data_IF_111825394020
#
_entry.id   IF_111825394020
#
_cell.length_a   1.000
_cell.length_b   1.000
_cell.length_c   1.000
_cell.angle_alpha   90.00
_cell.angle_beta   90.00
_cell.angle_gamma   90.00
#
_symmetry.space_group_name_H-M   'P 1'
#
loop_
_entity.id
_entity.type
_entity.pdbx_description
1 polymer ?
#
# COMPACT_ATOMS: atom_id res chain seq x y z
N UNK A 1 33.97 43.32 -14.94
CA UNK A 1 34.81 42.19 -15.26
C UNK A 1 34.93 40.92 -15.59
N UNK A 2 35.09 40.25 -14.37
CA UNK A 2 35.34 39.09 -13.97
C UNK A 2 34.06 38.43 -14.28
N UNK A 3 32.59 38.71 -13.72
CA UNK A 3 31.74 38.13 -14.18
C UNK A 3 31.16 37.71 -15.63
N UNK A 4 31.36 38.71 -16.67
CA UNK A 4 31.33 38.80 -18.26
C UNK A 4 32.17 37.84 -18.16
N UNK A 5 33.58 37.26 -18.40
CA UNK A 5 34.31 36.09 -18.69
C UNK A 5 33.23 35.21 -18.41
N UNK A 6 32.90 34.84 -17.23
CA UNK A 6 32.01 33.44 -16.87
C UNK A 6 30.98 33.43 -17.48
N UNK A 7 30.51 34.42 -17.78
CA UNK A 7 28.73 34.28 -18.59
C UNK A 7 28.87 33.73 -19.78
N UNK A 8 29.72 34.36 -20.54
CA UNK A 8 30.07 33.68 -22.29
C UNK A 8 30.72 32.79 -22.15
N UNK A 9 31.43 32.20 -21.37
CA UNK A 9 31.89 30.60 -21.07
C UNK A 9 30.91 29.82 -20.89
N UNK A 10 29.56 30.14 -20.18
CA UNK A 10 28.60 29.40 -19.91
C UNK A 10 27.59 29.23 -20.60
N UNK A 11 27.78 30.18 -21.81
CA UNK A 11 26.83 30.39 -23.00
C UNK A 11 27.32 29.45 -24.28
N UNK A 12 28.67 29.25 -24.31
CA UNK A 12 29.27 28.22 -25.39
C UNK A 12 28.95 26.53 -24.92
N UNK A 13 28.43 26.40 -23.59
CA UNK A 13 28.52 24.69 -23.11
C UNK A 13 27.01 24.71 -23.29
N UNK A 14 26.10 25.20 -23.87
CA UNK A 14 24.55 24.80 -23.91
C UNK A 14 24.25 24.45 -25.97
N UNK A 15 25.61 24.74 -26.49
CA UNK A 15 24.62 24.81 -28.05
C UNK A 15 24.95 23.51 -28.63
N UNK A 16 25.62 22.55 -27.78
CA UNK A 16 26.07 21.10 -28.52
C UNK A 16 24.90 20.06 -28.47
N UNK A 17 23.53 20.45 -27.89
CA UNK A 17 22.15 19.19 -28.40
C UNK A 17 21.56 19.65 -29.00
N UNK A 18 21.75 19.51 -30.62
CA UNK A 18 21.06 19.66 -31.87
C UNK A 18 20.84 18.00 -31.90
N UNK A 19 20.10 17.28 -31.22
CA UNK A 19 19.85 15.62 -31.30
C UNK A 19 18.67 15.60 -32.94
N UNK A 20 19.42 15.43 -34.02
CA UNK A 20 18.93 15.48 -35.17
C UNK A 20 18.38 14.09 -35.34
N UNK A 21 17.55 13.65 -35.17
CA UNK A 21 17.64 12.24 -34.79
C UNK A 21 16.70 11.60 -36.52
N UNK A 22 18.13 10.68 -37.04
CA UNK A 22 17.57 10.07 -38.31
C UNK A 22 16.57 9.52 -38.71
N UNK A 23 15.59 10.40 -39.68
CA UNK A 23 14.64 9.72 -40.20
C UNK A 23 14.64 7.82 -40.86
N UNK A 24 14.51 7.40 -40.56
CA UNK A 24 14.25 6.12 -41.00
C UNK A 24 13.26 5.53 -41.87
N UNK A 25 13.04 5.86 -43.10
CA UNK A 25 12.34 5.58 -44.19
C UNK A 25 12.43 4.26 -44.36
N UNK A 26 11.21 3.58 -43.87
CA UNK A 26 10.21 2.51 -43.55
C UNK A 26 9.83 1.64 -45.10
N UNK A 27 10.76 0.98 -45.67
CA UNK A 27 9.69 0.40 -46.38
C UNK A 27 8.44 -0.31 -46.18
N UNK A 28 7.52 -0.28 -47.42
CA UNK A 28 6.54 -1.19 -47.01
C UNK A 28 6.72 -2.48 -47.22
N UNK A 29 6.09 -2.83 -46.29
CA UNK A 29 6.18 -4.41 -46.08
C UNK A 29 4.97 -4.99 -46.93
N UNK A 30 5.52 -5.61 -47.82
CA UNK A 30 4.08 -6.32 -48.86
C UNK A 30 4.03 -7.62 -47.89
N UNK A 31 2.50 -7.20 -47.15
CA UNK A 31 2.24 -8.48 -46.20
C UNK A 31 0.86 -9.06 -47.56
N UNK A 32 1.49 -10.54 -47.84
CA UNK A 32 0.70 -11.48 -48.75
C UNK A 32 -0.13 -11.76 -47.59
N UNK A 33 -1.33 -11.52 -48.54
CA UNK A 33 -2.58 -11.59 -47.68
C UNK A 33 -2.72 -13.43 -46.93
N UNK A 34 -2.75 -14.06 -46.30
CA UNK A 34 -2.49 -15.46 -46.10
C UNK A 34 -4.44 -15.57 -46.01
N UNK A 35 -4.83 -15.88 -46.81
CA UNK A 35 -6.20 -16.75 -47.25
C UNK A 35 -6.52 -17.95 -46.10
N UNK A 36 -6.30 -17.67 -44.63
CA UNK A 36 -6.57 -18.88 -43.62
C UNK A 36 -7.93 -18.71 -43.69
N UNK A 37 -8.91 -19.66 -44.07
CA UNK A 37 -10.18 -20.21 -43.71
C UNK A 37 -10.21 -20.73 -42.27
N UNK A 38 -10.38 -20.28 -41.80
CA UNK A 38 -10.13 -20.62 -39.91
C UNK A 38 -11.58 -21.05 -40.22
N UNK A 39 -10.69 -22.69 -39.55
CA UNK A 39 -12.50 -23.60 -39.35
C UNK A 39 -13.07 -23.30 -38.11
N UNK A 40 -14.12 -22.89 -37.54
CA UNK A 40 -14.46 -22.62 -36.38
C UNK A 40 -15.07 -23.77 -35.85
N UNK A 41 -14.29 -24.70 -34.52
CA UNK A 41 -15.15 -26.10 -33.81
C UNK A 41 -16.27 -25.02 -33.46
N UNK A 42 -17.59 -25.88 -33.25
CA UNK A 42 -18.88 -25.45 -32.62
C UNK A 42 -18.57 -24.98 -31.04
N UNK A 43 -19.17 -24.65 -30.68
CA UNK A 43 -19.16 -24.17 -29.04
C UNK A 43 -19.85 -25.54 -28.42
N UNK A 44 -19.14 -25.89 -27.33
CA UNK A 44 -19.26 -26.82 -26.97
C UNK A 44 -21.07 -26.76 -26.11
N UNK A 45 -21.51 -27.77 -25.82
CA UNK A 45 -22.53 -28.03 -25.33
C UNK A 45 -23.15 -27.56 -23.57
N UNK A 46 -23.78 -26.55 -23.74
CA UNK A 46 -23.60 -25.99 -22.31
C UNK A 46 -25.25 -27.09 -21.00
N UNK A 47 -24.59 -27.63 -20.53
CA UNK A 47 -25.44 -28.62 -19.73
C UNK A 47 -26.16 -27.26 -18.51
N UNK A 48 -27.64 -27.65 -18.30
CA UNK A 48 -28.07 -26.99 -17.48
C UNK A 48 -27.99 -28.02 -15.99
N UNK A 49 -27.25 -28.02 -15.23
CA UNK A 49 -26.56 -28.68 -13.95
C UNK A 49 -26.87 -28.12 -12.82
N UNK A 50 -28.37 -28.37 -12.17
CA UNK A 50 -28.52 -27.58 -10.86
C UNK A 50 -27.70 -27.88 -9.80
N UNK A 51 -27.20 -26.92 -8.72
CA UNK A 51 -26.17 -27.42 -8.09
C UNK A 51 -26.90 -27.96 -6.76
N UNK A 52 -26.03 -29.60 -6.38
CA UNK A 52 -27.11 -30.44 -5.59
C UNK A 52 -26.22 -29.73 -4.01
N UNK A 53 -26.90 -29.26 -2.86
CA UNK A 53 -26.91 -28.34 -1.51
C UNK A 53 -25.78 -30.37 -1.11
N UNK A 54 -24.57 -29.98 -0.81
CA UNK A 54 -23.24 -30.68 0.07
C UNK A 54 -23.62 -30.32 1.43
N UNK A 55 -24.22 -31.01 2.07
CA UNK A 55 -23.69 -31.08 3.43
C UNK A 55 -22.79 -31.47 3.93
N UNK A 56 -21.75 -30.65 4.26
CA UNK A 56 -20.62 -30.65 5.13
C UNK A 56 -21.14 -31.01 6.78
N UNK A 57 -21.09 -32.07 7.24
CA UNK A 57 -21.57 -33.11 8.76
C UNK A 57 -20.16 -32.80 9.70
N UNK A 58 -18.85 -32.33 8.70
CA UNK A 58 -18.20 -32.60 9.65
C UNK A 58 -17.13 -31.57 10.05
N UNK A 59 -18.48 -30.53 10.45
CA UNK A 59 -17.74 -29.38 11.09
C UNK A 59 -18.17 -29.56 13.09
N UNK A 60 -17.27 -29.68 13.60
CA UNK A 60 -17.80 -28.97 15.09
C UNK A 60 -17.07 -28.13 15.12
N UNK A 61 -17.59 -26.89 15.89
CA UNK A 61 -17.13 -25.79 16.86
C UNK A 61 -15.88 -25.99 17.70
N UNK A 62 -16.46 -27.22 18.70
CA UNK A 62 -15.43 -27.05 19.54
C UNK A 62 -14.05 -27.53 18.86
N UNK A 63 -13.85 -28.40 17.95
CA UNK A 63 -12.84 -28.91 17.28
C UNK A 63 -12.10 -27.69 16.12
N UNK A 64 -12.84 -26.83 15.83
CA UNK A 64 -12.22 -25.54 14.96
C UNK A 64 -11.72 -24.66 15.96
N UNK A 65 -12.85 -24.23 16.99
CA UNK A 65 -12.73 -23.17 18.06
C UNK A 65 -12.60 -23.71 19.26
N UNK A 66 -10.93 -24.16 19.88
CA UNK A 66 -11.21 -24.63 21.04
C UNK A 66 -11.04 -23.63 22.31
N UNK A 67 -11.85 -24.02 23.52
CA UNK A 67 -11.63 -22.64 24.09
C UNK A 67 -10.32 -22.65 24.64
N UNK A 68 -9.27 -21.54 25.04
CA UNK A 68 -8.75 -20.74 25.35
C UNK A 68 -8.61 -20.84 26.95
N UNK A 69 -8.81 -22.03 28.04
CA UNK A 69 -8.54 -21.72 29.60
C UNK A 69 -8.18 -20.29 29.63
N UNK A 70 -7.36 -19.45 29.34
CA UNK A 70 -6.50 -18.27 29.51
C UNK A 70 -8.27 -17.17 29.26
N UNK A 71 -8.78 -17.19 28.48
CA UNK A 71 -9.60 -15.88 27.68
C UNK A 71 -10.68 -15.53 28.85
N UNK A 72 -11.20 -16.77 29.81
CA UNK A 72 -12.29 -16.69 30.58
C UNK A 72 -11.81 -15.95 31.90
N UNK A 73 -10.85 -15.75 32.42
CA UNK A 73 -10.65 -15.00 33.59
C UNK A 73 -10.08 -13.44 33.24
N UNK A 74 -9.87 -13.20 31.78
CA UNK A 74 -9.54 -11.48 31.08
C UNK A 74 -10.78 -10.96 30.95
N UNK A 75 -11.86 -11.60 30.31
CA UNK A 75 -13.26 -11.31 30.04
C UNK A 75 -13.62 -10.69 31.52
N UNK A 76 -13.84 -11.42 32.46
CA UNK A 76 -14.32 -10.90 33.85
C UNK A 76 -13.38 -9.79 34.36
N UNK A 77 -12.24 -9.49 34.27
CA UNK A 77 -11.84 -8.02 34.54
C UNK A 77 -11.61 -6.63 33.32
N UNK A 78 -12.56 -7.06 32.15
CA UNK A 78 -12.77 -6.01 31.19
C UNK A 78 -14.40 -5.39 31.07
N UNK A 79 -14.94 -6.34 32.09
CA UNK A 79 -16.80 -5.52 32.13
C UNK A 79 -16.68 -4.40 33.44
N UNK A 80 -15.69 -4.38 34.20
CA UNK A 80 -15.52 -3.23 35.06
C UNK A 80 -14.80 -1.84 34.26
N UNK A 81 -14.24 -1.96 33.42
CA UNK A 81 -13.83 -0.77 32.22
C UNK A 81 -14.46 -0.71 30.96
N UNK A 82 -15.68 0.79 31.07
CA UNK A 82 -15.67 1.12 30.03
C UNK A 82 -14.83 1.09 28.71
N UNK A 83 -14.44 0.32 28.03
CA UNK A 83 -13.03 0.35 27.33
C UNK A 83 -13.04 1.88 26.51
N UNK A 84 -14.38 2.40 26.12
CA UNK A 84 -14.39 3.50 25.12
C UNK A 84 -13.57 4.75 25.96
N UNK A 85 -13.49 5.08 27.10
CA UNK A 85 -12.89 6.10 27.81
C UNK A 85 -11.31 5.69 28.32
N UNK A 86 -10.80 4.74 28.12
CA UNK A 86 -9.27 4.22 28.37
C UNK A 86 -8.38 4.29 27.04
N UNK A 87 -9.01 4.49 25.90
CA UNK A 87 -8.07 4.75 24.61
C UNK A 87 -8.25 6.12 24.47
N UNK A 88 -8.87 6.83 25.21
CA UNK A 88 -9.06 8.47 25.16
C UNK A 88 -7.86 9.36 26.41
N UNK A 89 -8.01 8.63 27.37
CA UNK A 89 -6.90 9.14 28.04
C UNK A 89 -5.24 8.70 27.51
N UNK A 90 -4.65 7.38 27.53
CA UNK A 90 -3.86 6.71 26.62
C UNK A 90 -2.87 7.77 25.82
N UNK A 91 -3.66 8.23 24.80
CA UNK A 91 -3.54 9.24 23.28
C UNK A 91 -2.97 10.63 24.12
N UNK A 92 -3.06 11.00 25.57
CA UNK A 92 -2.45 12.40 25.67
C UNK A 92 -1.02 12.41 26.35
N UNK A 93 -0.47 11.32 25.99
CA UNK A 93 0.99 11.25 27.18
C UNK A 93 2.05 12.01 25.93
N UNK A 94 1.79 12.12 24.58
CA UNK A 94 2.95 12.20 23.52
C UNK A 94 2.31 13.64 23.08
N UNK A 95 3.07 14.34 23.03
CA UNK A 95 3.13 16.00 21.98
C UNK A 95 3.40 15.59 20.77
N UNK A 96 3.00 16.29 19.91
CA UNK A 96 3.33 16.49 18.41
C UNK A 96 4.65 16.76 17.96
N UNK A 97 5.37 17.77 19.12
CA UNK A 97 6.52 17.73 19.14
C UNK A 97 7.61 16.84 19.30
N UNK A 98 7.64 16.35 20.55
CA UNK A 98 8.27 14.67 20.68
C UNK A 98 7.67 13.84 19.88
N UNK A 99 6.75 13.26 19.18
CA UNK A 99 7.01 12.46 18.15
C UNK A 99 7.55 13.16 17.28
N UNK A 100 7.69 14.48 16.36
CA UNK A 100 9.10 14.27 15.61
C UNK A 100 10.35 14.55 15.94
N UNK A 101 10.42 14.63 16.93
CA UNK A 101 11.92 14.77 17.44
C UNK A 101 12.20 13.23 17.81
N UNK A 102 11.53 12.15 17.78
CA UNK A 102 11.59 10.99 17.25
C UNK A 102 12.06 10.09 16.20
N UNK A 103 10.86 10.80 15.16
CA UNK A 103 11.09 9.88 14.09
C UNK A 103 11.35 11.04 12.58
N UNK A 104 11.39 12.18 13.16
CA UNK A 104 11.92 13.31 12.34
C UNK A 104 10.41 14.18 11.13
N UNK A 105 10.54 15.67 11.03
CA UNK A 105 9.48 16.25 10.61
C UNK A 105 8.49 14.76 9.27
N UNK A 106 9.60 14.39 8.23
CA UNK A 106 9.68 14.40 6.92
C UNK A 106 8.14 12.66 7.58
N UNK A 107 8.88 11.57 8.46
CA UNK A 107 8.21 10.21 8.63
C UNK A 107 6.96 10.65 9.33
N UNK A 108 6.58 11.98 10.59
CA UNK A 108 5.78 12.31 11.33
C UNK A 108 4.39 12.66 9.84
N UNK A 109 4.96 13.58 8.59
CA UNK A 109 4.39 14.10 7.62
C UNK A 109 3.70 12.63 6.72
N UNK A 110 4.56 12.02 6.55
CA UNK A 110 4.32 10.90 6.09
C UNK A 110 3.09 9.81 6.60
N UNK A 111 3.20 9.97 8.00
CA UNK A 111 2.25 9.09 8.78
C UNK A 111 1.29 9.88 9.01
N UNK A 112 1.04 11.10 8.67
CA UNK A 112 -0.35 11.75 8.87
C UNK A 112 -0.76 12.23 7.53
N UNK A 113 -0.09 11.85 6.63
CA UNK A 113 -0.92 11.47 5.45
C UNK A 113 -1.10 10.00 4.70
N UNK A 114 -0.59 8.84 5.26
CA UNK A 114 -0.98 7.52 5.55
C UNK A 114 -2.22 7.31 6.36
N UNK A 115 -2.31 8.12 7.80
CA UNK A 115 -3.65 7.89 8.49
C UNK A 115 -4.18 9.03 8.20
N UNK A 116 -3.87 9.96 7.71
CA UNK A 116 -5.39 11.15 7.43
C UNK A 116 -5.30 12.08 8.80
N UNK A 117 -4.79 11.77 9.81
CA UNK A 117 -5.15 12.25 11.13
C UNK A 117 -3.39 12.28 11.91
N UNK A 118 -3.10 13.53 11.90
CA UNK A 118 -2.35 13.85 13.25
C UNK A 118 -2.02 12.86 14.31
N UNK A 119 -3.18 13.08 15.30
CA UNK A 119 -3.41 12.16 15.92
C UNK A 119 -2.94 10.12 16.10
N UNK A 120 -3.42 9.63 14.78
CA UNK A 120 -3.12 8.48 14.56
C UNK A 120 -1.65 8.33 14.10
N UNK A 121 -0.68 9.52 13.95
CA UNK A 121 0.40 9.55 13.97
C UNK A 121 1.09 9.43 15.35
N UNK A 122 0.56 10.34 16.24
CA UNK A 122 1.13 10.17 17.54
C UNK A 122 0.68 8.95 17.98
N UNK A 123 -0.22 8.64 18.09
CA UNK A 123 -0.67 6.48 18.35
C UNK A 123 0.64 5.89 17.85
N UNK A 124 1.04 6.43 16.78
CA UNK A 124 2.08 5.64 15.71
C UNK A 124 3.41 5.57 16.41
N UNK A 125 4.09 6.99 16.89
CA UNK A 125 5.14 7.52 17.55
C UNK A 125 4.86 6.44 19.18
N UNK A 126 3.88 6.68 19.77
CA UNK A 126 3.69 6.00 21.32
C UNK A 126 4.27 4.19 21.42
N UNK A 127 3.56 3.80 20.19
CA UNK A 127 3.66 2.40 20.15
C UNK A 127 5.17 2.05 19.48
N UNK A 128 6.29 3.17 18.42
CA UNK A 128 7.68 3.19 18.50
C UNK A 128 8.63 3.58 19.69
N UNK A 129 8.08 4.20 20.79
CA UNK A 129 8.39 4.99 21.99
C UNK A 129 8.96 3.32 22.58
N UNK A 130 7.31 2.45 22.86
CA UNK A 130 7.57 1.76 23.68
C UNK A 130 7.95 0.31 22.96
N UNK A 131 8.41 0.17 22.09
CA UNK A 131 9.00 -0.54 21.18
C UNK A 131 10.60 -0.64 21.01
N UNK A 132 11.30 0.70 21.11
CA UNK A 132 13.00 1.06 21.29
C UNK A 132 13.16 1.01 22.97
N UNK A 133 12.02 1.04 23.88
CA UNK A 133 12.37 1.04 25.05
C UNK A 133 12.88 -0.56 26.11
N UNK A 134 12.78 -1.52 24.74
CA UNK A 134 13.02 -3.04 25.33
C UNK A 134 14.52 -3.08 24.42
#
# INVERSE_FOLDING_TARGET
MKYLFMIVFAALLFTGCVEQAPKVKKAPVKTKETNATRYVAPPPPKKHIELKEVQDDNYSPEYMYPDDKYKKDKLVKAKDSTADEAIEKAAASMSRAECISMIGQEKFDKYTQMYGNEEASIKRCTLLKSMQKS
#
